data_IF_545644309536
#
_entry.id   IF_545644309536
#
_cell.length_a   1.000
_cell.length_b   1.000
_cell.length_c   1.000
_cell.angle_alpha   90.00
_cell.angle_beta   90.00
_cell.angle_gamma   90.00
#
_symmetry.space_group_name_H-M   'P 1'
#
loop_
_entity.id
_entity.type
_entity.pdbx_description
1 polymer ?
#
# COMPACT_ATOMS: atom_id res chain seq x y z
N UNK A 1 7.57 21.30 -13.07
CA UNK A 1 7.42 19.92 -12.64
C UNK A 1 8.49 19.34 -11.71
N UNK A 2 9.96 19.21 -11.97
CA UNK A 2 10.85 18.72 -11.57
C UNK A 2 10.97 19.14 -10.31
N UNK A 3 10.62 20.49 -10.12
CA UNK A 3 10.59 21.46 -8.67
C UNK A 3 9.95 20.85 -7.73
N UNK A 4 8.70 20.89 -8.42
CA UNK A 4 7.55 20.31 -7.53
C UNK A 4 7.41 18.90 -7.06
N UNK A 5 8.28 18.16 -7.67
CA UNK A 5 8.34 16.47 -7.46
C UNK A 5 9.11 16.62 -6.26
N UNK A 6 10.17 17.46 -6.32
CA UNK A 6 11.71 17.38 -5.43
C UNK A 6 11.03 18.01 -3.75
N UNK A 7 9.91 18.92 -3.88
CA UNK A 7 9.28 19.50 -3.13
C UNK A 7 8.58 18.20 -2.05
N UNK A 8 8.00 17.51 -3.51
CA UNK A 8 7.08 16.41 -2.20
C UNK A 8 7.52 14.85 -1.65
N UNK A 9 8.31 14.72 -3.16
CA UNK A 9 9.07 13.65 -2.90
C UNK A 9 9.21 13.31 -1.41
N UNK A 10 9.53 13.58 -0.27
CA UNK A 10 10.47 13.36 0.80
C UNK A 10 8.91 12.66 1.94
N UNK A 11 8.25 13.52 1.68
CA UNK A 11 6.44 13.20 2.08
C UNK A 11 5.84 12.15 1.90
N UNK A 12 6.05 12.00 -0.11
CA UNK A 12 5.66 10.94 -0.44
C UNK A 12 6.52 9.58 0.57
N UNK A 13 7.60 9.68 0.16
CA UNK A 13 8.20 8.65 0.41
C UNK A 13 8.16 8.56 2.06
N UNK A 14 8.28 9.45 2.92
CA UNK A 14 7.94 9.18 4.65
C UNK A 14 7.13 8.59 4.48
N UNK A 15 5.69 8.79 3.79
CA UNK A 15 4.47 7.84 3.79
C UNK A 15 4.40 6.74 3.93
N UNK A 16 5.02 6.60 2.27
CA UNK A 16 5.56 5.21 1.63
C UNK A 16 6.32 4.02 3.01
N UNK A 17 7.33 4.90 3.56
CA UNK A 17 7.96 4.35 4.76
C UNK A 17 6.91 3.57 6.10
N UNK A 18 6.48 4.53 6.42
CA UNK A 18 5.33 4.32 7.71
C UNK A 18 4.43 3.45 7.09
N UNK A 19 4.37 2.96 6.14
CA UNK A 19 3.41 1.87 5.85
C UNK A 19 4.09 0.74 6.24
N UNK A 20 5.03 0.74 6.12
CA UNK A 20 5.95 -0.97 6.41
C UNK A 20 5.53 -1.04 8.41
N UNK A 21 5.00 -0.46 9.26
CA UNK A 21 4.45 -0.22 10.23
C UNK A 21 3.25 -1.12 9.99
N UNK A 22 2.42 -1.35 9.54
CA UNK A 22 0.95 -1.75 9.53
C UNK A 22 2.01 -3.49 9.14
N UNK A 23 0.26 -4.31 10.01
CA UNK A 23 0.90 -5.60 10.09
C UNK A 23 0.40 -6.65 8.94
N UNK A 24 0.32 -6.03 7.63
CA UNK A 24 0.13 -7.00 6.31
C UNK A 24 1.24 -6.17 5.65
N UNK A 25 1.85 -5.42 6.10
CA UNK A 25 3.30 -5.20 5.22
C UNK A 25 4.34 -5.59 5.48
N UNK A 26 5.05 -6.21 4.80
CA UNK A 26 6.52 -6.91 4.96
C UNK A 26 7.51 -6.20 4.24
N UNK A 27 7.58 -5.32 3.33
CA UNK A 27 8.23 -3.98 3.07
C UNK A 27 7.74 -3.23 2.10
N UNK A 28 8.47 -2.09 2.07
CA UNK A 28 7.88 -0.94 1.54
C UNK A 28 9.12 0.18 0.95
N UNK A 29 9.10 0.46 0.01
CA UNK A 29 9.84 1.46 -0.75
C UNK A 29 9.63 2.36 -1.45
N UNK A 30 10.19 3.55 -1.82
CA UNK A 30 9.74 4.72 -2.62
C UNK A 30 10.92 5.33 -2.93
N UNK A 31 10.77 5.68 -4.26
CA UNK A 31 11.86 7.03 -5.06
C UNK A 31 10.77 8.21 -5.32
N UNK A 32 10.94 8.96 -4.89
CA UNK A 32 10.25 9.96 -5.48
C UNK A 32 8.98 10.32 -5.73
N UNK A 33 7.73 10.40 -6.54
CA UNK A 33 6.45 9.93 -6.24
C UNK A 33 5.98 8.38 -7.22
N UNK A 34 7.30 7.32 -7.02
CA UNK A 34 6.54 6.29 -7.24
C UNK A 34 6.91 5.18 -5.98
N UNK A 35 6.47 4.49 -5.39
CA UNK A 35 6.42 3.47 -4.40
C UNK A 35 6.18 2.70 -4.48
N UNK A 36 5.83 1.07 -3.18
CA UNK A 36 5.25 -0.45 -3.69
C UNK A 36 5.40 -0.46 -1.93
N UNK A 37 4.06 -1.60 -1.66
CA UNK A 37 4.23 -2.26 -0.85
C UNK A 37 4.16 -3.43 -0.94
N UNK A 38 4.56 -4.32 -0.33
CA UNK A 38 4.37 -5.82 -0.34
C UNK A 38 3.61 -6.46 0.83
N UNK A 39 2.54 -7.25 0.48
CA UNK A 39 1.76 -7.75 1.82
C UNK A 39 2.43 -9.07 2.21
N UNK A 40 2.55 -9.33 3.06
CA UNK A 40 2.70 -10.51 4.09
C UNK A 40 2.25 -11.28 4.74
N UNK A 41 2.26 -12.78 4.90
CA UNK A 41 0.94 -13.26 5.90
C UNK A 41 1.75 -13.17 7.33
N UNK A 42 2.99 -13.03 7.55
CA UNK A 42 3.75 -13.21 8.68
C UNK A 42 5.37 -12.41 8.27
N UNK A 43 4.95 -11.15 9.21
CA UNK A 43 6.08 -10.10 9.08
C UNK A 43 7.41 -10.97 9.75
N UNK A 44 7.46 -11.38 10.47
CA UNK A 44 9.20 -12.11 11.15
C UNK A 44 9.65 -12.82 10.19
N UNK A 45 8.79 -13.32 9.30
CA UNK A 45 10.03 -14.52 8.79
C UNK A 45 9.90 -14.27 7.14
N UNK A 46 8.67 -12.98 7.21
CA UNK A 46 8.53 -12.40 5.58
C UNK A 46 7.67 -13.30 4.89
N UNK A 47 6.50 -14.45 4.97
CA UNK A 47 6.11 -15.39 4.92
C UNK A 47 5.11 -15.09 3.65
N UNK A 48 4.65 -15.38 2.54
CA UNK A 48 3.79 -14.59 1.49
C UNK A 48 2.71 -15.37 1.82
N UNK A 49 1.16 -14.62 1.36
CA UNK A 49 0.37 -15.65 1.47
C UNK A 49 -0.28 -16.48 0.44
N UNK A 50 -0.77 -17.43 0.70
CA UNK A 50 -1.41 -17.99 -0.94
C UNK A 50 -2.16 -17.27 -1.84
N UNK A 51 -1.25 -17.33 -3.05
CA UNK A 51 -1.80 -16.55 -4.40
C UNK A 51 -3.08 -16.58 -4.56
N UNK A 52 -3.77 -17.90 -4.09
CA UNK A 52 -4.75 -17.99 -4.42
C UNK A 52 -6.08 -16.87 -3.34
N UNK A 53 -5.37 -16.33 -2.36
CA UNK A 53 -6.03 -15.65 -1.36
C UNK A 53 -6.52 -14.51 -1.67
N UNK A 54 -5.45 -13.90 -3.00
CA UNK A 54 -5.90 -12.42 -3.71
C UNK A 54 -5.54 -11.12 -2.61
N UNK A 55 -4.74 -11.26 -2.03
CA UNK A 55 -5.03 -10.33 -0.64
C UNK A 55 -4.69 -8.50 -1.75
N UNK A 56 -3.46 -8.85 -2.51
CA UNK A 56 -3.22 -7.59 -3.26
C UNK A 56 -4.30 -7.17 -3.79
N UNK A 57 -5.07 -7.61 -4.38
CA UNK A 57 -6.20 -7.13 -5.55
C UNK A 57 -6.97 -7.04 -4.44
N UNK A 58 -7.40 -7.71 -3.27
CA UNK A 58 -8.57 -7.26 -2.46
C UNK A 58 -8.28 -5.74 -1.80
N UNK A 59 -7.34 -5.57 -1.53
CA UNK A 59 -6.21 -4.19 -1.09
C UNK A 59 -6.51 -3.16 -1.94
N UNK A 60 -6.58 -3.25 -3.58
CA UNK A 60 -6.74 -2.94 -4.72
C UNK A 60 -8.73 -2.31 -4.95
N UNK A 61 -9.18 -3.12 -4.13
CA UNK A 61 -10.89 -3.38 -4.19
C UNK A 61 -10.87 -2.40 -3.05
N UNK A 62 -10.27 -2.67 -1.86
CA UNK A 62 -10.67 -1.66 -0.87
C UNK A 62 -10.51 -0.34 -1.03
N UNK A 63 -9.43 0.00 -2.04
CA UNK A 63 -8.48 1.46 -2.17
C UNK A 63 -9.79 2.17 -3.35
N UNK A 64 -10.32 1.46 -3.51
CA UNK A 64 -11.07 1.80 -4.77
C UNK A 64 -12.65 2.47 -3.90
N UNK A 65 -12.75 1.49 -3.12
CA UNK A 65 -13.89 2.24 -2.12
C UNK A 65 -13.43 3.14 -1.78
N UNK A 66 -12.64 3.63 -1.27
CA UNK A 66 -11.76 4.57 -0.56
C UNK A 66 -11.96 5.97 -1.87
N UNK A 67 -12.10 5.70 -3.25
CA UNK A 67 -11.71 6.67 -4.51
C UNK A 67 -10.37 6.96 -4.51
N UNK A 68 -9.41 5.93 -3.97
CA UNK A 68 -7.81 5.45 -4.82
C UNK A 68 -7.89 4.17 -5.34
N UNK A 69 -7.48 5.18 -6.58
CA UNK A 69 -6.71 3.70 -7.70
C UNK A 69 -5.15 3.16 -7.21
N UNK A 70 -5.09 2.27 -7.13
CA UNK A 70 -3.63 1.65 -7.17
C UNK A 70 -3.47 0.33 -8.33
N UNK A 71 -2.20 0.08 -8.41
CA UNK A 71 -2.25 -0.95 -9.07
C UNK A 71 -1.58 -2.64 -8.25
N UNK A 72 -2.19 -3.29 -8.61
CA UNK A 72 -1.75 -4.52 -8.06
C UNK A 72 -0.59 -5.40 -9.17
N UNK A 73 0.60 -5.45 -8.36
CA UNK A 73 1.42 -6.95 -8.82
C UNK A 73 1.33 -8.15 -8.80
N UNK A 74 2.31 -8.85 -9.46
CA UNK A 74 1.85 -10.30 -9.29
C UNK A 74 3.50 -10.21 -7.59
N UNK A 75 2.60 -11.02 -6.87
CA UNK A 75 3.23 -11.72 -5.37
C UNK A 75 2.95 -10.54 -4.17
N UNK A 76 1.78 -10.20 -4.55
CA UNK A 76 0.54 -9.40 -3.68
C UNK A 76 1.60 -8.19 -3.24
N UNK A 77 2.05 -7.28 -4.40
CA UNK A 77 2.18 -5.98 -4.42
C UNK A 77 1.55 -4.78 -4.76
N UNK A 78 1.13 -3.90 -4.28
CA UNK A 78 0.44 -3.12 -4.31
C UNK A 78 1.15 -1.49 -4.56
N UNK A 79 1.62 -1.03 -6.14
CA UNK A 79 2.38 -0.34 -6.71
C UNK A 79 1.53 1.24 -6.70
N UNK A 80 1.95 2.55 -6.16
CA UNK A 80 1.02 3.66 -5.72
C UNK A 80 2.37 4.25 -6.75
N UNK A 81 1.56 5.42 -8.16
CA UNK A 81 2.22 5.87 -9.05
C UNK A 81 1.59 7.44 -9.44
N UNK A 82 1.02 7.88 -8.34
CA UNK A 82 0.63 9.65 -8.65
C UNK A 82 1.05 10.20 -9.64
N UNK A 83 -0.12 11.12 -10.27
CA UNK A 83 0.55 12.11 -11.42
C UNK A 83 1.17 12.91 -10.82
N UNK A 84 2.31 13.47 -11.38
CA UNK A 84 3.26 14.81 -11.11
C UNK A 84 2.85 15.74 -10.45
N UNK A 85 1.97 16.40 -10.74
CA UNK A 85 1.14 17.33 -10.48
C UNK A 85 0.41 17.26 -9.14
N UNK A 86 0.46 15.81 -8.61
CA UNK A 86 -0.43 15.95 -7.33
C UNK A 86 0.16 17.08 -6.31
N UNK A 87 -0.76 17.49 -5.39
CA UNK A 87 -0.49 18.45 -4.46
C UNK A 87 -0.17 17.78 -2.80
N UNK A 88 0.41 18.29 -1.96
CA UNK A 88 0.54 17.46 -0.49
C UNK A 88 -0.81 16.93 0.05
N UNK A 89 -1.69 18.30 0.19
CA UNK A 89 -3.07 17.41 0.56
C UNK A 89 -3.65 16.55 -0.16
N UNK A 90 -3.42 15.90 -1.68
CA UNK A 90 -3.82 14.79 -2.54
C UNK A 90 -2.94 13.67 -1.72
N UNK A 91 -1.96 14.08 -1.17
CA UNK A 91 -1.24 12.62 -1.05
C UNK A 91 -1.09 12.63 0.50
N UNK A 92 -1.58 13.12 1.31
CA UNK A 92 -2.23 13.20 2.53
C UNK A 92 -3.68 12.22 2.41
N UNK A 93 -4.56 12.72 1.24
CA UNK A 93 -5.47 12.08 1.54
C UNK A 93 -5.70 10.79 0.61
N UNK A 94 -4.69 10.48 -0.15
CA UNK A 94 -4.11 9.18 -1.00
C UNK A 94 -3.53 8.04 0.14
N UNK A 95 -2.74 8.44 0.85
CA UNK A 95 -2.90 7.69 2.12
C UNK A 95 -3.42 7.19 3.18
N UNK A 96 -4.22 8.04 3.89
CA UNK A 96 -5.22 7.89 4.40
C UNK A 96 -6.28 7.03 4.21
N UNK A 97 -6.53 7.02 2.68
CA UNK A 97 -7.31 6.01 2.37
C UNK A 97 -6.40 4.55 1.87
N UNK A 98 -4.96 4.59 1.93
CA UNK A 98 -4.26 3.58 1.88
C UNK A 98 -4.63 2.73 3.42
N UNK A 99 -4.21 3.21 4.17
CA UNK A 99 -4.53 3.26 5.54
C UNK A 99 -5.97 2.31 5.55
N UNK A 100 -6.85 2.97 5.31
CA UNK A 100 -8.87 2.32 5.26
C UNK A 100 -8.45 1.14 4.80
N UNK A 101 -7.95 1.06 3.41
CA UNK A 101 -7.84 -0.09 2.81
C UNK A 101 -7.25 -1.43 3.91
N UNK A 102 -6.20 -1.02 4.25
CA UNK A 102 -5.22 -2.13 4.45
C UNK A 102 -5.67 -2.23 5.99
N UNK A 103 -6.33 -1.73 6.60
CA UNK A 103 -7.19 -2.21 7.55
C UNK A 103 -8.28 -3.03 7.62
N UNK A 104 -8.90 -2.44 6.29
CA UNK A 104 -10.49 -3.27 6.20
C UNK A 104 -9.59 -4.76 5.76
N UNK A 105 -8.53 -4.78 4.57
CA UNK A 105 -8.33 -5.99 4.19
C UNK A 105 -7.43 -6.93 5.87
N UNK A 106 -6.40 -6.21 6.85
CA UNK A 106 -6.16 -6.89 7.70
C UNK A 106 -7.49 -7.58 8.65
N UNK A 107 -8.27 -7.00 8.87
CA UNK A 107 -10.07 -7.51 9.31
C UNK A 107 -10.81 -8.59 8.52
N UNK A 108 -10.17 -8.63 7.31
CA UNK A 108 -10.67 -9.89 6.58
C UNK A 108 -9.84 -10.82 6.90
N UNK A 109 -8.59 -10.58 7.04
CA UNK A 109 -7.83 -11.64 7.00
C UNK A 109 -7.49 -12.48 8.43
N UNK A 110 -8.00 -11.30 9.28
CA UNK A 110 -8.43 -12.18 10.36
C UNK A 110 -9.23 -12.87 10.82
N UNK A 111 -10.57 -12.24 10.33
CA UNK A 111 -11.32 -12.91 10.26
C UNK A 111 -11.68 -14.27 9.55
N UNK A 112 -10.91 -14.37 8.25
CA UNK A 112 -11.29 -15.88 7.68
C UNK A 112 -9.74 -16.32 7.78
N UNK A 113 -8.78 -15.71 8.82
CA UNK A 113 -8.05 -17.11 9.32
C UNK A 113 -6.90 -17.02 8.49
N UNK A 114 -6.82 -16.65 6.92
CA UNK A 114 -6.15 -16.26 5.74
C UNK A 114 -4.45 -16.41 6.01
N UNK A 115 -4.19 -15.91 7.59
CA UNK A 115 -2.83 -16.39 7.93
C UNK A 115 -2.16 -17.81 8.01
N UNK A 116 -2.75 -18.69 8.85
CA UNK A 116 -2.48 -19.82 8.95
C UNK A 116 -2.48 -21.14 7.61
N UNK A 117 -2.90 -20.72 6.59
CA UNK A 117 -2.16 -21.40 5.85
C UNK A 117 -1.03 -21.49 5.34
#
# INVERSE_FOLDING_TARGET
IVGHVRGLAPRFEGHVERLAEHPLVGHARAKGLIGAIELVADKSDKRSFDPKAGIGAAVVAAAQRHGLIVRPLAGDIVAFCPPLIITLEQIEDMFAAVHKALDEVESMVAKDNLRAA
#
